data_IF_272645679654
#
_entry.id   IF_272645679654
#
_cell.length_a   1.000
_cell.length_b   1.000
_cell.length_c   1.000
_cell.angle_alpha   90.00
_cell.angle_beta   90.00
_cell.angle_gamma   90.00
#
_symmetry.space_group_name_H-M   'P 1'
#
loop_
_entity.id
_entity.type
_entity.pdbx_description
1 polymer ?
#
# COMPACT_ATOMS: atom_id res chain seq x y z
N UNK A 1 36.93 79.07 33.57
CA UNK A 1 38.05 78.49 32.99
C UNK A 1 38.17 77.46 33.65
N UNK A 2 38.38 76.18 33.23
CA UNK A 2 38.68 74.47 33.54
C UNK A 2 38.38 74.28 34.75
N UNK A 3 37.63 73.69 35.47
CA UNK A 3 37.92 73.16 36.64
C UNK A 3 37.86 71.41 36.64
N UNK A 4 38.99 71.54 37.28
CA UNK A 4 39.29 69.83 37.52
C UNK A 4 38.57 69.50 38.64
N UNK A 5 38.92 68.22 38.14
CA UNK A 5 38.50 66.64 38.83
C UNK A 5 38.12 66.45 40.78
N UNK A 6 37.47 66.10 41.19
CA UNK A 6 38.04 65.45 42.13
C UNK A 6 36.66 64.52 42.84
N UNK A 7 37.19 63.01 42.54
CA UNK A 7 36.34 61.85 43.31
C UNK A 7 36.06 62.15 44.31
N UNK A 8 34.52 61.79 44.60
CA UNK A 8 34.72 60.33 45.54
C UNK A 8 32.69 59.61 45.75
N UNK A 9 32.68 58.74 45.32
CA UNK A 9 31.97 57.43 46.08
C UNK A 9 30.28 57.68 46.28
N UNK A 10 29.67 57.27 45.48
CA UNK A 10 28.70 56.73 45.71
C UNK A 10 28.07 55.27 46.26
N UNK A 11 28.00 54.28 46.37
CA UNK A 11 27.78 52.98 46.71
C UNK A 11 25.96 52.43 46.16
N UNK A 12 26.33 51.37 45.02
CA UNK A 12 25.02 51.15 44.85
C UNK A 12 24.16 50.18 45.74
N UNK A 13 22.94 50.59 45.79
CA UNK A 13 22.08 49.54 46.55
C UNK A 13 21.38 48.55 45.50
N UNK A 14 21.72 47.65 45.25
CA UNK A 14 20.62 46.72 43.90
C UNK A 14 19.72 46.22 44.57
N UNK A 15 18.37 46.67 43.82
CA UNK A 15 17.09 46.34 43.86
C UNK A 15 17.04 45.04 43.11
N UNK A 16 16.81 44.06 43.66
CA UNK A 16 16.26 42.79 42.72
C UNK A 16 15.05 42.54 42.80
N UNK A 17 14.90 43.03 42.10
CA UNK A 17 13.07 42.58 41.73
C UNK A 17 12.86 41.06 41.09
N UNK A 18 12.69 39.97 41.79
CA UNK A 18 12.19 38.61 41.26
C UNK A 18 10.86 38.67 40.69
N UNK A 19 10.90 38.91 38.99
CA UNK A 19 9.88 38.48 38.57
C UNK A 19 9.98 37.00 38.67
N UNK A 20 8.14 36.42 38.97
CA UNK A 20 7.63 35.22 39.19
C UNK A 20 7.31 35.06 37.21
N UNK A 21 8.51 34.40 36.22
CA UNK A 21 7.60 33.95 35.32
C UNK A 21 7.05 32.45 34.95
N UNK A 22 6.18 33.07 35.17
CA UNK A 22 5.05 31.34 35.38
C UNK A 22 5.49 30.65 33.91
N UNK A 23 6.78 30.40 32.85
CA UNK A 23 6.12 29.36 32.23
C UNK A 23 5.52 28.07 32.14
N UNK A 24 4.22 28.90 31.71
CA UNK A 24 3.22 27.55 31.56
C UNK A 24 3.73 26.87 30.28
N UNK A 25 4.33 25.33 30.84
CA UNK A 25 4.64 24.03 29.99
C UNK A 25 3.45 24.36 29.13
N UNK A 26 3.77 24.38 27.41
CA UNK A 26 2.68 23.64 26.57
C UNK A 26 2.95 22.85 26.88
N UNK A 27 2.38 22.05 27.50
CA UNK A 27 2.30 20.48 27.07
C UNK A 27 1.37 20.28 25.74
N UNK A 28 2.00 20.12 24.63
CA UNK A 28 1.47 19.84 23.52
C UNK A 28 0.55 18.78 23.60
N UNK A 29 -1.10 18.77 23.96
CA UNK A 29 -2.21 17.56 24.16
C UNK A 29 -1.40 16.43 23.11
N UNK A 30 -1.19 15.30 23.60
CA UNK A 30 -0.91 13.96 23.18
C UNK A 30 -1.90 13.83 22.27
N UNK A 31 -1.61 13.76 20.97
CA UNK A 31 -3.09 13.52 20.14
C UNK A 31 -3.30 11.95 20.18
N UNK A 32 -4.18 11.21 21.37
CA UNK A 32 -4.27 10.06 21.43
C UNK A 32 -4.50 9.17 19.73
N UNK A 33 -3.33 8.21 19.93
CA UNK A 33 -2.99 7.83 18.49
C UNK A 33 -4.65 6.95 18.31
N UNK A 34 -5.31 6.25 17.59
CA UNK A 34 -6.09 5.83 17.47
C UNK A 34 -5.52 4.02 16.75
N UNK A 35 -6.36 3.35 17.86
CA UNK A 35 -6.37 1.87 18.21
C UNK A 35 -5.20 1.33 17.17
N UNK A 36 -5.37 1.46 15.68
CA UNK A 36 -4.75 0.89 14.66
C UNK A 36 -3.86 1.88 13.79
N UNK A 37 -3.15 3.35 14.47
CA UNK A 37 -2.41 3.80 13.96
C UNK A 37 -1.07 3.78 14.22
N UNK A 38 -0.31 3.05 15.29
CA UNK A 38 0.73 2.56 15.06
C UNK A 38 1.33 1.26 14.35
N UNK A 39 1.14 1.05 13.61
CA UNK A 39 1.43 -0.04 12.86
C UNK A 39 0.83 -0.21 11.21
N UNK A 40 0.63 -1.37 10.81
CA UNK A 40 0.17 -1.59 9.40
C UNK A 40 -0.98 -2.67 9.52
N UNK A 41 -1.28 -2.85 8.20
CA UNK A 41 -2.83 -4.02 7.94
C UNK A 41 -1.78 -5.08 7.15
N UNK A 42 -1.95 -6.25 7.34
CA UNK A 42 -2.07 -7.23 6.28
C UNK A 42 -3.54 -7.72 6.25
N UNK A 43 -3.31 -6.95 4.85
CA UNK A 43 -5.29 -8.19 3.95
C UNK A 43 -5.04 -9.29 3.67
N UNK A 44 -6.04 -10.32 4.21
CA UNK A 44 -5.88 -11.80 3.79
C UNK A 44 -6.78 -12.01 2.72
N UNK A 45 -6.97 -12.94 1.98
CA UNK A 45 -7.55 -13.66 1.02
C UNK A 45 -8.38 -14.37 1.20
N UNK A 46 -8.39 -15.19 2.30
CA UNK A 46 -9.04 -16.17 3.10
C UNK A 46 -9.23 -17.11 2.44
N UNK A 47 -9.59 -19.16 2.73
CA UNK A 47 -10.07 -19.37 2.30
C UNK A 47 -10.89 -20.04 1.28
N UNK A 48 -10.84 -19.17 -0.44
CA UNK A 48 -11.41 -19.56 -1.49
C UNK A 48 -13.00 -21.12 -1.28
N UNK A 49 -14.13 -21.34 -0.80
CA UNK A 49 -15.24 -21.80 -0.39
C UNK A 49 -15.21 -22.55 0.79
N UNK A 50 -14.05 -21.96 1.52
CA UNK A 50 -13.43 -22.39 3.52
C UNK A 50 -14.03 -21.84 3.67
N UNK A 51 -13.89 -19.97 3.38
CA UNK A 51 -14.11 -18.99 4.50
C UNK A 51 -13.81 -17.68 3.89
N UNK A 52 -14.12 -16.77 4.54
CA UNK A 52 -14.18 -15.12 3.85
C UNK A 52 -12.29 -14.92 4.38
N UNK A 53 -12.26 -13.62 3.45
CA UNK A 53 -11.04 -13.01 4.25
C UNK A 53 -10.85 -12.14 5.34
N UNK A 54 -9.61 -11.90 5.70
CA UNK A 54 -9.49 -11.42 7.12
C UNK A 54 -8.41 -10.06 7.10
N UNK A 55 -8.72 -8.80 7.91
CA UNK A 55 -8.01 -8.47 7.92
C UNK A 55 -6.52 -7.94 9.47
N UNK A 56 -5.73 -8.41 9.43
CA UNK A 56 -4.51 -9.10 10.70
C UNK A 56 -3.48 -7.46 10.82
N UNK A 57 -3.69 -6.98 11.54
CA UNK A 57 -3.08 -5.52 12.34
C UNK A 57 -1.31 -5.95 12.80
N UNK A 58 -0.33 -5.09 12.29
CA UNK A 58 0.83 -5.82 13.19
C UNK A 58 0.92 -4.30 13.43
N UNK A 59 1.50 -4.30 15.29
CA UNK A 59 1.72 -3.35 16.25
C UNK A 59 3.07 -2.76 16.41
N UNK A 60 3.74 -1.85 16.04
CA UNK A 60 5.03 -1.47 16.40
C UNK A 60 5.55 -1.16 17.29
N UNK A 61 4.90 -1.17 18.47
CA UNK A 61 5.39 -1.03 19.99
C UNK A 61 5.68 -2.85 20.25
N UNK A 62 4.77 -3.70 19.95
CA UNK A 62 4.37 -4.29 20.66
C UNK A 62 5.26 -6.04 19.75
N UNK A 63 5.56 -5.86 18.54
CA UNK A 63 5.88 -6.20 17.39
C UNK A 63 4.93 -7.35 17.14
N UNK A 64 3.97 -6.98 17.26
CA UNK A 64 2.81 -8.61 17.19
C UNK A 64 1.82 -8.32 16.27
N UNK A 65 1.28 -9.40 15.35
CA UNK A 65 0.33 -9.50 14.27
C UNK A 65 -0.75 -10.03 15.58
N UNK A 66 -1.94 -8.64 15.13
CA UNK A 66 -3.33 -9.59 15.44
C UNK A 66 -4.35 -9.61 14.45
N UNK A 67 -4.58 -10.95 14.28
CA UNK A 67 -5.55 -11.43 13.64
C UNK A 67 -6.84 -10.62 13.62
N UNK A 68 -7.98 -11.48 12.94
CA UNK A 68 -9.49 -10.90 12.63
C UNK A 68 -10.16 -10.00 13.08
N UNK A 69 -8.92 -8.25 13.10
CA UNK A 69 -9.22 -7.30 13.52
C UNK A 69 -10.20 -6.77 13.46
N UNK A 70 -10.85 -6.80 12.44
CA UNK A 70 -12.41 -6.20 11.39
C UNK A 70 -13.59 -6.94 12.10
N UNK A 71 -13.34 -8.21 12.35
CA UNK A 71 -14.62 -9.05 13.13
C UNK A 71 -14.66 -8.53 14.37
N UNK A 72 -13.52 -8.43 15.23
CA UNK A 72 -13.39 -7.65 16.25
C UNK A 72 -14.24 -6.64 16.42
N UNK A 73 -14.03 -5.56 15.69
CA UNK A 73 -14.29 -4.21 15.19
C UNK A 73 -16.07 -4.08 15.32
N UNK A 74 -16.18 -4.78 14.20
CA UNK A 74 -17.57 -5.09 13.54
C UNK A 74 -18.58 -6.53 14.06
N UNK A 75 -18.77 -7.19 15.26
CA UNK A 75 -18.91 -8.38 15.46
C UNK A 75 -20.44 -8.61 14.58
N UNK A 76 -21.45 -7.67 14.26
CA UNK A 76 -22.68 -8.31 13.36
C UNK A 76 -22.32 -8.19 11.84
N UNK A 77 -20.43 -8.07 11.64
CA UNK A 77 -20.83 -7.98 10.12
C UNK A 77 -19.61 -8.56 9.80
N UNK A 78 -19.50 -9.01 8.09
CA UNK A 78 -19.31 -9.84 7.60
C UNK A 78 -18.55 -9.38 6.30
N UNK A 79 -17.96 -10.33 5.67
CA UNK A 79 -17.23 -10.65 4.06
C UNK A 79 -17.79 -11.17 3.49
N UNK A 80 -18.53 -11.71 3.61
CA UNK A 80 -19.71 -13.02 2.98
C UNK A 80 -19.87 -12.38 1.58
N UNK A 81 -20.08 -13.59 0.71
CA UNK A 81 -20.09 -14.91 1.08
C UNK A 81 -18.79 -15.83 1.02
N UNK A 82 -18.82 -17.38 1.61
CA UNK A 82 -17.93 -17.94 1.94
C UNK A 82 -16.81 -18.24 0.69
N UNK A 83 -17.53 -17.75 -0.36
CA UNK A 83 -16.67 -17.65 -2.08
C UNK A 83 -15.45 -16.31 -1.92
N UNK A 84 -16.09 -15.48 -0.95
CA UNK A 84 -15.07 -14.76 -1.53
C UNK A 84 -13.92 -14.80 -1.41
N UNK A 85 -12.98 -13.93 -1.39
CA UNK A 85 -11.44 -13.70 -1.22
C UNK A 85 -11.18 -11.91 -1.17
N UNK A 86 -11.00 -12.02 0.04
CA UNK A 86 -10.31 -10.42 0.17
C UNK A 86 -9.10 -10.19 -0.61
N UNK A 87 -8.88 -9.69 -1.92
CA UNK A 87 -7.68 -9.59 -2.29
C UNK A 87 -7.17 -8.21 -2.53
N UNK A 88 -7.53 -7.13 -1.85
CA UNK A 88 -7.15 -5.66 -2.24
C UNK A 88 -7.23 -4.79 -0.92
N UNK A 89 -6.54 -3.72 -0.22
CA UNK A 89 -6.95 -2.81 0.49
C UNK A 89 -6.41 -1.63 0.40
N UNK A 90 -6.27 -0.60 0.39
CA UNK A 90 -6.06 0.58 0.12
C UNK A 90 -6.72 1.56 1.74
N UNK A 91 -5.62 2.58 1.95
CA UNK A 91 -5.57 3.76 2.62
C UNK A 91 -6.14 4.70 1.67
N UNK A 92 -6.92 5.66 1.77
CA UNK A 92 -7.54 7.06 1.32
C UNK A 92 -8.40 8.02 1.91
N UNK A 93 -7.67 9.13 2.30
CA UNK A 93 -8.21 10.14 3.18
C UNK A 93 -8.77 9.25 4.42
N UNK A 94 -8.27 8.71 5.43
CA UNK A 94 -7.91 8.29 6.89
C UNK A 94 -9.33 6.94 6.72
N UNK A 95 -10.17 6.32 5.09
CA UNK A 95 -10.63 5.34 5.27
C UNK A 95 -10.07 4.02 4.77
N UNK A 96 -10.07 3.21 5.11
CA UNK A 96 -9.65 1.82 4.66
C UNK A 96 -10.34 0.97 3.53
N UNK A 97 -10.18 1.09 2.20
CA UNK A 97 -10.90 0.16 1.71
C UNK A 97 -10.48 -0.71 1.43
N UNK A 98 -11.48 -2.23 1.70
CA UNK A 98 -11.38 -3.79 1.54
C UNK A 98 -11.90 -4.03 0.39
N UNK A 99 -11.56 -4.38 -0.54
CA UNK A 99 -12.01 -4.92 -2.07
C UNK A 99 -12.20 -6.72 -2.13
N UNK A 100 -13.39 -7.30 -2.05
CA UNK A 100 -12.99 -8.95 -2.77
C UNK A 100 -13.59 -9.35 -3.80
N UNK A 101 -13.23 -10.27 -4.86
CA UNK A 101 -13.58 -10.44 -5.08
C UNK A 101 -14.74 -11.73 -5.42
N UNK A 102 -14.65 -12.74 -6.40
CA UNK A 102 -15.59 -13.85 -5.93
C UNK A 102 -17.35 -13.79 -5.19
N UNK A 103 -17.93 -12.71 -5.83
CA UNK A 103 -19.44 -12.23 -5.03
C UNK A 103 -19.05 -11.50 -3.97
N UNK A 104 -18.21 -11.44 -3.46
CA UNK A 104 -17.69 -10.22 -1.90
C UNK A 104 -17.98 -9.00 -2.59
N UNK A 105 -18.23 -8.51 -1.52
CA UNK A 105 -18.59 -6.74 -1.09
C UNK A 105 -17.01 -6.02 -1.17
N UNK A 106 -17.41 -4.31 -1.21
CA UNK A 106 -16.46 -3.46 -0.88
C UNK A 106 -16.93 -3.24 0.04
N UNK A 107 -15.83 -2.93 1.15
CA UNK A 107 -16.12 -2.95 2.42
C UNK A 107 -15.70 -1.28 3.13
N UNK A 108 -15.99 -0.23 3.51
CA UNK A 108 -15.34 1.07 3.72
C UNK A 108 -15.18 1.09 5.07
N UNK A 109 -13.93 1.18 5.92
CA UNK A 109 -14.03 1.10 7.17
C UNK A 109 -12.80 2.54 7.65
N UNK A 110 -13.45 2.61 8.82
CA UNK A 110 -12.17 4.00 9.39
C UNK A 110 -10.96 3.32 9.54
N UNK A 111 -9.83 3.80 9.17
CA UNK A 111 -8.58 3.24 9.09
C UNK A 111 -7.77 3.27 10.49
N UNK A 112 -8.37 4.06 11.87
CA UNK A 112 -7.40 4.32 12.59
C UNK A 112 -8.58 3.27 13.91
N UNK A 113 -9.81 3.18 13.47
CA UNK A 113 -11.26 2.16 14.44
C UNK A 113 -11.31 1.20 13.93
N UNK A 114 -11.23 0.85 12.53
CA UNK A 114 -11.38 -0.18 11.50
C UNK A 114 -13.38 -0.24 11.70
N UNK A 115 -13.88 0.22 12.29
CA UNK A 115 -15.71 0.48 12.32
C UNK A 115 -15.64 1.03 10.70
N UNK A 116 -16.84 0.26 10.14
CA UNK A 116 -17.23 -0.08 8.82
C UNK A 116 -18.17 1.20 8.53
N UNK A 117 -17.66 2.26 8.10
CA UNK A 117 -18.70 3.04 7.86
C UNK A 117 -19.51 3.16 6.18
N UNK A 118 -19.10 1.94 5.20
CA UNK A 118 -19.71 1.71 3.90
C UNK A 118 -19.49 0.38 3.62
N UNK A 119 -20.38 0.60 2.56
CA UNK A 119 -20.44 -0.60 1.36
C UNK A 119 -21.03 -0.55 0.42
N UNK A 120 -20.10 -1.52 -0.35
CA UNK A 120 -21.07 -2.31 -1.89
C UNK A 120 -21.30 -3.46 -1.55
N UNK A 121 -22.23 -4.07 -1.54
CA UNK A 121 -23.13 -5.05 -0.91
C UNK A 121 -22.25 -6.12 -1.68
N UNK A 122 -22.00 -7.55 -1.02
CA UNK A 122 -22.12 -8.76 -1.64
C UNK A 122 -23.27 -8.96 -3.17
N UNK A 123 -22.70 -9.51 -3.84
CA UNK A 123 -23.72 -10.16 -4.94
C UNK A 123 -22.76 -10.88 -5.99
N UNK A 124 -23.81 -11.84 -6.16
CA UNK A 124 -23.08 -13.07 -7.21
C UNK A 124 -22.62 -12.38 -8.67
N UNK A 125 -22.28 -12.70 -9.10
CA UNK A 125 -20.96 -11.83 -10.17
C UNK A 125 -20.02 -11.21 -10.16
N UNK A 126 -20.36 -10.52 -8.81
CA UNK A 126 -19.25 -9.14 -8.31
C UNK A 126 -17.47 -10.44 -8.35
N UNK A 127 -17.03 -9.67 -8.91
CA UNK A 127 -15.62 -9.43 -9.00
C UNK A 127 -14.48 -8.26 -8.96
N UNK A 128 -14.83 -7.93 -7.94
CA UNK A 128 -14.12 -6.20 -7.69
C UNK A 128 -12.17 -6.85 -7.59
N UNK A 129 -11.69 -5.90 -8.07
CA UNK A 129 -10.27 -6.01 -8.23
C UNK A 129 -9.55 -5.16 -7.19
N UNK A 130 -9.63 -3.76 -7.57
CA UNK A 130 -8.23 -2.73 -6.95
C UNK A 130 -9.66 -1.62 -6.77
N UNK A 131 -9.13 -0.44 -5.78
CA UNK A 131 -9.31 0.68 -5.51
C UNK A 131 -8.65 1.91 -5.72
N UNK A 132 -8.89 2.59 -6.32
CA UNK A 132 -8.31 4.09 -6.19
C UNK A 132 -8.87 5.38 -6.05
N UNK A 133 -8.87 6.34 -5.00
CA UNK A 133 -9.26 7.72 -5.07
C UNK A 133 -8.46 8.89 -5.95
N UNK A 134 -10.27 9.31 -6.26
CA UNK A 134 -9.78 10.43 -7.32
C UNK A 134 -10.25 11.72 -6.41
N UNK A 135 -10.95 11.83 -5.87
CA UNK A 135 -10.93 13.06 -5.16
C UNK A 135 -12.07 13.46 -4.05
N UNK A 136 -12.47 13.88 -2.87
CA UNK A 136 -13.33 13.69 -2.30
C UNK A 136 -15.14 13.03 -2.20
N UNK A 137 -15.41 13.23 -3.09
CA UNK A 137 -16.33 12.70 -3.76
C UNK A 137 -16.58 11.17 -4.80
N UNK A 138 -15.55 11.43 -5.15
CA UNK A 138 -14.95 10.22 -6.49
C UNK A 138 -14.18 9.14 -5.86
N UNK A 139 -14.33 8.05 -6.35
CA UNK A 139 -13.00 6.76 -6.57
C UNK A 139 -13.81 5.84 -7.88
N UNK A 140 -12.52 5.15 -7.75
CA UNK A 140 -12.63 3.99 -8.78
C UNK A 140 -12.51 2.57 -8.82
N UNK A 141 -13.38 2.09 -8.74
CA UNK A 141 -13.16 -0.05 -8.26
C UNK A 141 -13.30 -0.71 -10.23
N UNK A 142 -12.27 -1.27 -10.08
CA UNK A 142 -11.85 -1.98 -10.91
C UNK A 142 -12.72 -3.65 -10.53
N UNK A 143 -12.88 -4.24 -11.63
CA UNK A 143 -13.33 -6.16 -11.66
C UNK A 143 -13.29 -6.69 -13.27
N UNK A 144 -13.42 -7.64 -12.83
CA UNK A 144 -13.41 -8.65 -13.61
C UNK A 144 -13.96 -8.44 -15.09
N UNK A 145 -14.53 -7.38 -15.73
CA UNK A 145 -15.36 -6.83 -16.45
C UNK A 145 -15.28 -4.92 -16.57
N UNK A 146 -14.57 -4.29 -16.10
CA UNK A 146 -14.10 -3.32 -16.46
C UNK A 146 -13.62 -2.13 -14.95
N UNK A 147 -14.25 -0.58 -15.23
CA UNK A 147 -14.19 0.06 -14.08
C UNK A 147 -15.37 0.79 -13.74
N UNK A 148 -15.70 0.65 -12.52
CA UNK A 148 -16.92 1.62 -12.26
C UNK A 148 -16.33 2.90 -11.18
N UNK A 149 -17.23 3.64 -11.52
CA UNK A 149 -17.23 5.16 -11.13
C UNK A 149 -17.64 5.23 -9.35
N UNK A 150 -17.22 5.66 -8.21
CA UNK A 150 -17.84 5.17 -6.62
C UNK A 150 -18.22 6.24 -6.67
N UNK A 151 -19.30 6.75 -5.75
CA UNK A 151 -19.83 7.87 -5.18
C UNK A 151 -19.00 7.31 -3.60
N UNK A 152 -18.48 7.94 -3.16
CA UNK A 152 -17.51 7.98 -2.02
C UNK A 152 -18.59 8.62 -0.56
N UNK A 153 -19.66 9.29 -0.83
CA UNK A 153 -20.46 9.81 0.00
C UNK A 153 -21.81 8.49 0.55
N UNK A 154 -22.25 7.80 -0.47
CA UNK A 154 -23.16 7.15 -1.14
C UNK A 154 -22.60 5.53 -1.04
N UNK A 155 -21.41 5.35 -1.33
CA UNK A 155 -20.57 4.07 -1.63
C UNK A 155 -21.12 3.01 -2.75
N UNK A 156 -21.54 3.75 -3.78
CA UNK A 156 -22.65 3.31 -4.91
C UNK A 156 -21.51 3.09 -5.93
N UNK A 157 -21.79 1.78 -6.97
CA UNK A 157 -20.61 2.08 -7.88
C UNK A 157 -21.12 1.46 -9.50
N UNK A 158 -22.50 2.37 -10.11
CA UNK A 158 -23.47 2.46 -10.75
C UNK A 158 -23.16 2.98 -12.18
N UNK A 159 -21.96 3.44 -11.92
CA UNK A 159 -21.43 4.07 -13.55
C UNK A 159 -20.32 3.36 -13.86
N UNK A 160 -20.31 2.88 -15.34
CA UNK A 160 -18.92 2.12 -15.90
C UNK A 160 -18.47 3.16 -16.58
N UNK A 161 -16.74 3.12 -16.49
CA UNK A 161 -15.91 3.87 -17.38
C UNK A 161 -16.21 3.07 -19.04
N UNK A 162 -15.99 4.00 -19.61
CA UNK A 162 -15.82 4.12 -21.28
C UNK A 162 -14.86 4.04 -21.44
N UNK A 163 -14.55 2.47 -22.73
CA UNK A 163 -12.97 2.58 -22.93
C UNK A 163 -12.60 1.71 -22.12
N UNK A 164 -12.60 0.78 -21.62
CA UNK A 164 -11.97 -0.04 -20.55
C UNK A 164 -12.93 -0.81 -20.37
N UNK A 165 -12.73 -2.11 -20.95
CA UNK A 165 -13.32 -3.85 -21.05
C UNK A 165 -12.90 -5.04 -20.46
N UNK A 166 -13.11 -5.81 -19.87
CA UNK A 166 -13.06 -7.08 -19.40
C UNK A 166 -12.15 -6.92 -17.88
N UNK A 167 -11.02 -7.58 -17.59
CA UNK A 167 -9.90 -7.43 -16.73
C UNK A 167 -9.67 -6.38 -16.27
N UNK A 168 -9.54 -5.63 -15.35
CA UNK A 168 -8.92 -4.38 -14.52
C UNK A 168 -8.33 -4.79 -13.27
N UNK A 169 -7.25 -4.56 -12.81
CA UNK A 169 -6.36 -4.79 -11.75
C UNK A 169 -5.84 -3.47 -11.39
N UNK A 170 -4.71 -4.02 -10.51
CA UNK A 170 -4.20 -2.68 -9.90
C UNK A 170 -4.52 -1.34 -10.93
N UNK A 171 -4.89 0.14 -9.80
CA UNK A 171 -4.74 1.34 -10.25
C UNK A 171 -3.87 2.22 -9.69
N UNK A 172 -3.65 3.14 -9.97
CA UNK A 172 -2.68 4.10 -9.47
C UNK A 172 -3.25 5.76 -10.01
N UNK A 173 -3.78 6.80 -9.26
CA UNK A 173 -4.15 8.28 -9.46
C UNK A 173 -2.02 8.72 -9.50
N UNK A 174 -1.81 9.42 -10.49
CA UNK A 174 -0.52 10.27 -10.23
C UNK A 174 -0.83 11.80 -10.98
N UNK A 175 -0.12 12.59 -10.64
CA UNK A 175 -0.31 14.55 -11.49
C UNK A 175 -1.59 14.46 -11.59
N UNK A 176 -2.07 14.49 -12.99
CA UNK A 176 -2.93 14.43 -13.95
C UNK A 176 -3.41 13.04 -14.77
N UNK A 177 -3.11 11.83 -13.88
CA UNK A 177 -3.55 10.79 -15.00
C UNK A 177 -3.97 10.15 -13.50
N UNK A 178 -4.66 9.11 -14.43
CA UNK A 178 -4.75 7.72 -13.66
C UNK A 178 -4.51 6.83 -14.60
N UNK A 179 -3.27 5.27 -14.24
CA UNK A 179 -2.82 4.18 -14.80
C UNK A 179 -3.52 3.13 -14.29
N UNK A 180 -3.84 2.37 -15.11
CA UNK A 180 -4.95 0.89 -14.61
C UNK A 180 -4.47 -0.02 -15.66
N UNK A 181 -3.98 -0.97 -14.79
CA UNK A 181 -3.57 -2.56 -15.39
C UNK A 181 -4.88 -3.12 -16.36
N UNK A 182 -5.12 -3.49 -17.69
CA UNK A 182 -5.59 -4.26 -18.23
C UNK A 182 -5.43 -5.65 -18.78
N UNK A 183 -6.20 -6.56 -18.29
CA UNK A 183 -5.43 -7.86 -18.96
C UNK A 183 -5.20 -7.86 -20.61
N UNK A 184 -6.29 -7.17 -21.49
CA UNK A 184 -6.57 -6.98 -22.59
C UNK A 184 -5.67 -6.11 -23.50
N UNK A 185 -5.20 -4.78 -22.83
CA UNK A 185 -5.23 -3.77 -22.83
C UNK A 185 -3.76 -2.71 -22.40
N UNK A 186 -3.50 -3.87 -21.55
CA UNK A 186 -1.67 -3.56 -20.98
C UNK A 186 -2.33 -2.55 -20.25
N UNK A 187 -1.01 -1.48 -20.25
CA UNK A 187 -1.47 0.06 -19.51
C UNK A 187 -2.31 0.96 -20.25
N UNK A 188 -3.43 1.40 -19.20
CA UNK A 188 -4.67 2.22 -20.03
C UNK A 188 -4.55 3.14 -18.87
N UNK A 189 -4.52 4.76 -19.55
CA UNK A 189 -4.13 5.99 -19.19
C UNK A 189 -5.44 6.50 -19.17
N UNK A 190 -5.83 7.43 -17.94
CA UNK A 190 -6.90 8.05 -18.05
C UNK A 190 -6.83 9.78 -17.66
N UNK A 191 -7.01 11.03 -17.91
CA UNK A 191 -7.28 12.16 -17.36
C UNK A 191 -7.98 12.19 -16.36
N UNK A 192 -7.26 12.99 -15.27
CA UNK A 192 -8.22 12.41 -13.66
C UNK A 192 -8.84 13.32 -13.63
N UNK A 193 -9.27 14.65 -14.11
CA UNK A 193 -10.05 15.65 -14.20
C UNK A 193 -11.68 15.71 -14.54
N UNK A 194 -11.61 14.31 -15.62
CA UNK A 194 -12.62 14.44 -16.08
C UNK A 194 -13.04 12.84 -16.68
N UNK A 195 -12.44 11.93 -16.12
CA UNK A 195 -12.39 10.43 -16.32
C UNK A 195 -12.37 10.38 -18.06
N UNK A 196 -11.83 10.76 -19.22
CA UNK A 196 -12.20 10.38 -20.07
C UNK A 196 -10.87 10.42 -20.73
N UNK A 197 -10.82 8.55 -21.85
CA UNK A 197 -9.63 7.91 -21.48
C UNK A 197 -7.83 8.78 -22.67
N UNK A 198 -6.93 8.66 -21.88
CA UNK A 198 -6.39 9.15 -22.86
C UNK A 198 -5.18 8.26 -23.73
N UNK A 199 -4.50 7.39 -23.44
CA UNK A 199 -4.32 6.39 -23.79
C UNK A 199 -4.15 4.71 -23.71
N UNK A 200 -3.74 3.62 -24.67
CA UNK A 200 -3.56 2.50 -24.33
C UNK A 200 -2.25 2.00 -24.64
N UNK A 201 -1.45 1.49 -24.01
CA UNK A 201 0.03 0.79 -24.31
C UNK A 201 -0.05 -0.80 -23.49
N UNK A 202 -0.01 -1.70 -24.80
CA UNK A 202 -0.07 -3.32 -24.63
C UNK A 202 1.21 -3.41 -23.90
N UNK A 203 1.23 -4.96 -23.53
CA UNK A 203 2.35 -5.52 -22.81
C UNK A 203 2.71 -5.31 -21.63
N UNK A 204 1.64 -4.37 -21.03
CA UNK A 204 2.33 -3.96 -19.14
C UNK A 204 1.90 -5.80 -18.78
N UNK A 205 2.99 -5.74 -17.23
CA UNK A 205 2.78 -7.08 -16.76
C UNK A 205 2.17 -6.63 -15.27
N UNK A 206 3.66 -6.32 -14.65
CA UNK A 206 2.81 -5.70 -12.92
C UNK A 206 2.92 -4.04 -12.94
N UNK A 207 2.42 -3.82 -12.35
CA UNK A 207 1.99 -2.38 -11.66
C UNK A 207 1.25 -2.24 -10.16
N UNK A 208 1.22 -0.83 -9.93
CA UNK A 208 2.01 0.06 -9.86
C UNK A 208 2.94 0.42 -8.58
N UNK A 209 3.76 1.26 -8.73
CA UNK A 209 4.24 1.95 -7.46
C UNK A 209 4.72 3.13 -7.77
N UNK A 210 4.84 4.08 -6.88
CA UNK A 210 5.04 5.70 -7.13
C UNK A 210 6.77 5.51 -6.18
N UNK A 211 7.10 6.40 -6.60
CA UNK A 211 8.40 7.21 -5.99
C UNK A 211 8.13 8.87 -5.37
N UNK A 212 8.77 9.49 -4.64
CA UNK A 212 8.98 10.20 -4.51
C UNK A 212 8.64 11.60 -5.38
N UNK A 213 9.27 11.65 -6.28
CA UNK A 213 9.98 12.35 -7.42
C UNK A 213 8.39 12.53 -8.41
N UNK A 214 7.22 11.52 -7.84
CA UNK A 214 6.00 11.44 -8.64
C UNK A 214 5.72 10.42 -9.59
N UNK A 215 6.79 9.65 -9.95
CA UNK A 215 6.97 9.02 -11.20
C UNK A 215 6.42 7.36 -10.59
N UNK A 216 5.48 6.97 -11.82
CA UNK A 216 5.00 5.86 -11.61
C UNK A 216 5.53 4.92 -12.26
N UNK A 217 5.47 3.67 -12.23
CA UNK A 217 6.52 2.58 -12.17
C UNK A 217 5.39 0.95 -12.24
N UNK A 218 5.75 0.57 -13.62
CA UNK A 218 5.22 -0.79 -14.21
C UNK A 218 6.21 -1.53 -14.56
N UNK A 219 5.77 -2.72 -15.03
CA UNK A 219 6.86 -3.46 -15.43
C UNK A 219 5.81 -3.65 -17.36
N UNK A 220 6.79 -4.35 -18.37
CA UNK A 220 6.59 -4.62 -19.31
C UNK A 220 7.88 -5.45 -19.87
N UNK A 221 7.00 -6.89 -20.46
CA UNK A 221 8.42 -7.49 -20.79
C UNK A 221 9.43 -7.47 -20.10
N UNK A 222 10.76 -7.52 -20.35
CA UNK A 222 12.26 -7.82 -19.57
C UNK A 222 12.26 -6.32 -19.09
N UNK A 223 11.40 -5.31 -18.89
CA UNK A 223 11.32 -3.95 -18.50
C UNK A 223 11.11 -2.92 -17.20
N UNK A 224 11.48 -2.82 -16.35
CA UNK A 224 11.04 -2.08 -15.38
C UNK A 224 10.99 -0.44 -16.26
N UNK A 225 9.57 0.42 -16.55
CA UNK A 225 9.34 1.21 -16.98
C UNK A 225 9.08 2.43 -15.85
N UNK A 226 9.40 3.91 -15.95
CA UNK A 226 8.96 5.05 -15.26
C UNK A 226 7.78 5.49 -16.17
N UNK A 227 6.61 6.36 -15.47
CA UNK A 227 6.46 7.58 -16.37
C UNK A 227 6.01 8.94 -15.65
N UNK A 228 6.15 9.81 -16.23
CA UNK A 228 5.91 11.03 -15.77
C UNK A 228 4.80 11.39 -15.89
N UNK A 229 3.77 11.63 -14.43
CA UNK A 229 2.77 11.47 -14.80
C UNK A 229 1.79 13.04 -14.60
N UNK A 230 2.87 14.08 -15.50
CA UNK A 230 2.23 15.35 -15.79
C UNK A 230 2.64 15.05 -17.20
N UNK A 231 3.48 14.64 -17.97
CA UNK A 231 4.05 14.83 -19.24
C UNK A 231 3.99 13.26 -20.13
N UNK A 232 4.12 12.60 -19.74
CA UNK A 232 3.96 11.16 -20.03
C UNK A 232 4.98 10.68 -20.23
N UNK A 233 6.03 11.60 -20.43
CA UNK A 233 7.54 11.03 -20.61
C UNK A 233 7.75 9.77 -20.07
N UNK A 234 8.51 8.89 -20.65
CA UNK A 234 8.63 7.48 -20.05
C UNK A 234 10.04 7.26 -20.39
N UNK A 235 10.57 6.46 -19.70
CA UNK A 235 12.31 5.64 -19.47
C UNK A 235 12.27 4.47 -18.79
N UNK A 236 12.88 3.67 -19.26
CA UNK A 236 13.39 2.32 -18.37
C UNK A 236 14.60 1.53 -18.47
N UNK A 237 14.60 0.49 -17.23
CA UNK A 237 15.60 0.10 -17.35
C UNK A 237 15.53 -1.38 -17.86
N UNK A 238 16.20 -2.25 -18.40
CA UNK A 238 16.32 -4.06 -18.87
C UNK A 238 16.41 -4.24 -17.28
N UNK A 239 15.55 -5.54 -16.99
CA UNK A 239 15.68 -6.52 -16.01
C UNK A 239 16.36 -7.51 -16.01
N UNK A 240 17.34 -8.75 -15.94
CA UNK A 240 17.99 -9.79 -16.02
C UNK A 240 16.50 -10.98 -15.96
N UNK A 241 14.88 -10.33 -15.88
CA UNK A 241 14.33 -11.93 -15.81
C UNK A 241 12.76 -10.73 -16.57
N UNK A 242 12.23 -11.45 -16.70
CA UNK A 242 10.34 -11.26 -16.87
C UNK A 242 9.83 -11.38 -15.95
N UNK A 243 9.18 -10.01 -15.37
CA UNK A 243 7.91 -10.32 -14.87
C UNK A 243 6.68 -10.72 -14.75
N UNK A 244 5.72 -12.24 -14.30
CA UNK A 244 4.90 -12.37 -15.03
C UNK A 244 3.73 -11.53 -14.47
N UNK A 245 2.28 -11.43 -15.23
CA UNK A 245 1.44 -10.59 -14.51
C UNK A 245 0.69 -11.80 -14.05
N UNK A 246 -0.03 -11.17 -12.99
CA UNK A 246 -1.05 -11.48 -12.05
C UNK A 246 -2.30 -11.82 -12.42
N UNK A 247 -2.94 -12.51 -13.95
CA UNK A 247 -4.19 -12.77 -14.26
C UNK A 247 -4.57 -14.33 -14.18
N UNK A 248 -5.65 -14.30 -13.87
CA UNK A 248 -6.12 -15.87 -13.66
C UNK A 248 -6.53 -15.32 -12.35
N UNK A 249 -6.20 -16.17 -10.92
CA UNK A 249 -6.51 -16.01 -9.91
C UNK A 249 -5.93 -14.40 -9.03
N UNK A 250 -6.78 -13.40 -10.10
CA UNK A 250 -5.55 -12.22 -9.83
C UNK A 250 -5.73 -11.85 -8.54
N UNK A 251 -4.35 -11.27 -8.15
CA UNK A 251 -3.45 -10.40 -6.92
C UNK A 251 -3.02 -9.28 -7.79
N UNK A 252 -2.91 -8.26 -6.43
CA UNK A 252 -2.20 -7.15 -6.69
C UNK A 252 -0.49 -6.66 -7.00
N UNK A 253 -0.25 -6.39 -8.05
CA UNK A 253 1.20 -6.46 -9.00
C UNK A 253 2.03 -6.26 -7.65
N UNK A 254 3.32 -7.40 -7.72
CA UNK A 254 4.39 -7.60 -6.94
C UNK A 254 5.52 -6.58 -6.91
N UNK A 255 5.54 -5.20 -7.00
CA UNK A 255 5.90 -3.98 -7.03
C UNK A 255 5.59 -3.22 -5.95
N UNK A 256 6.69 -2.80 -5.36
CA UNK A 256 7.12 -1.34 -4.37
C UNK A 256 7.72 -0.42 -4.83
N UNK A 257 7.49 0.52 -3.99
CA UNK A 257 8.54 1.90 -4.25
C UNK A 257 8.65 2.97 -2.63
N UNK A 258 9.93 2.78 -2.28
CA UNK A 258 10.53 3.60 -1.11
C UNK A 258 9.83 4.98 -1.51
N UNK A 259 9.17 5.16 0.03
CA UNK A 259 8.50 6.09 0.54
C UNK A 259 9.59 7.50 0.78
N UNK A 260 10.79 7.31 1.00
CA UNK A 260 12.02 8.15 1.34
C UNK A 260 12.73 8.39 0.14
N UNK A 261 12.78 7.66 -1.01
CA UNK A 261 13.99 7.52 -1.68
C UNK A 261 13.08 7.07 -2.68
N UNK A 262 14.33 7.51 -4.29
CA UNK A 262 13.15 7.06 -5.43
C UNK A 262 13.60 5.72 -6.06
N UNK A 263 13.33 5.34 -5.08
CA UNK A 263 13.97 3.24 -5.12
C UNK A 263 12.66 2.49 -5.66
N UNK A 264 12.74 1.39 -6.33
CA UNK A 264 11.64 0.44 -6.61
C UNK A 264 11.76 -0.53 -6.25
N UNK A 265 11.30 -1.50 -6.18
CA UNK A 265 11.50 -3.20 -5.84
C UNK A 265 10.37 -4.10 -6.02
N UNK A 266 11.31 -4.94 -7.57
CA UNK A 266 10.21 -6.00 -8.04
C UNK A 266 10.26 -7.45 -7.74
N UNK A 267 9.57 -7.55 -7.33
CA UNK A 267 9.71 -9.48 -6.94
C UNK A 267 9.83 -9.97 -8.55
N UNK A 268 10.84 -11.11 -8.57
CA UNK A 268 10.46 -12.01 -9.56
C UNK A 268 9.65 -13.31 -9.22
N UNK A 269 8.77 -12.97 -9.63
CA UNK A 269 7.45 -14.39 -9.58
C UNK A 269 7.54 -15.39 -10.95
N UNK A 270 6.80 -16.78 -10.47
CA UNK A 270 6.50 -17.35 -11.73
C UNK A 270 5.09 -16.88 -12.28
N UNK A 271 4.59 -17.52 -13.04
CA UNK A 271 3.71 -17.82 -13.43
C UNK A 271 2.16 -17.69 -13.10
N UNK A 272 2.40 -18.38 -11.84
CA UNK A 272 1.16 -18.57 -11.17
C UNK A 272 1.73 -18.05 -9.92
N UNK A 273 2.43 -16.91 -9.53
CA UNK A 273 2.77 -16.54 -8.14
C UNK A 273 3.67 -17.48 -7.68
N UNK A 274 4.66 -17.60 -6.44
CA UNK A 274 5.65 -17.77 -6.00
C UNK A 274 6.80 -16.54 -6.11
N UNK A 275 8.05 -17.37 -5.96
CA UNK A 275 9.34 -17.17 -6.03
C UNK A 275 10.13 -16.73 -4.88
N UNK A 276 10.89 -16.19 -4.66
CA UNK A 276 12.07 -16.15 -3.75
C UNK A 276 12.82 -14.43 -3.75
N UNK A 277 13.10 -14.02 -4.84
CA UNK A 277 13.75 -13.33 -5.74
C UNK A 277 13.71 -11.92 -5.71
N UNK A 278 13.87 -10.81 -5.15
CA UNK A 278 13.75 -9.30 -5.02
C UNK A 278 14.45 -8.36 -5.88
N UNK A 279 14.27 -7.93 -6.55
CA UNK A 279 15.34 -7.08 -7.32
C UNK A 279 15.01 -5.33 -6.74
N UNK A 280 15.97 -4.62 -6.98
CA UNK A 280 15.85 -3.21 -6.71
C UNK A 280 16.78 -1.80 -7.48
N UNK A 281 16.15 -1.06 -7.87
CA UNK A 281 16.23 -0.15 -8.64
C UNK A 281 16.62 0.98 -8.07
N UNK A 282 17.87 1.96 -8.23
CA UNK A 282 17.86 2.96 -7.44
C UNK A 282 18.41 4.17 -8.18
N UNK A 283 17.90 3.83 -9.59
CA UNK A 283 17.83 5.28 -10.80
C UNK A 283 19.25 4.60 -12.02
N UNK A 284 19.98 3.39 -11.33
CA UNK A 284 20.99 3.43 -12.25
C UNK A 284 20.98 1.66 -13.05
N UNK A 285 21.33 1.53 -13.89
CA UNK A 285 21.24 0.01 -14.56
C UNK A 285 22.04 -0.94 -13.80
N UNK A 286 22.92 -0.64 -13.74
CA UNK A 286 24.00 -2.06 -12.45
C UNK A 286 22.93 -2.29 -11.16
N UNK A 287 22.06 -1.19 -11.04
CA UNK A 287 21.14 -1.87 -9.85
C UNK A 287 20.28 -2.96 -9.38
N UNK A 288 20.16 -2.90 -10.64
CA UNK A 288 18.91 -3.99 -10.87
C UNK A 288 19.84 -5.14 -11.95
N UNK A 289 20.79 -5.41 -11.85
CA UNK A 289 21.72 -6.47 -12.47
C UNK A 289 21.89 -7.69 -11.45
N UNK A 290 21.55 -7.69 -9.89
CA UNK A 290 22.23 -8.93 -8.96
C UNK A 290 20.73 -8.99 -7.97
N UNK A 291 20.59 -10.00 -7.66
CA UNK A 291 19.52 -10.07 -6.65
C UNK A 291 19.09 -9.20 -5.68
N UNK A 292 18.67 -8.47 -4.53
CA UNK A 292 19.04 -8.04 -3.79
C UNK A 292 18.47 -8.64 -2.43
N UNK A 293 17.54 -9.12 -2.29
CA UNK A 293 16.92 -9.91 -1.30
C UNK A 293 16.18 -11.35 -1.94
N UNK A 294 17.22 -12.61 -0.99
CA UNK A 294 16.37 -13.91 -1.65
C UNK A 294 15.59 -14.29 -0.16
N UNK A 295 14.78 -14.64 -0.39
CA UNK A 295 13.81 -15.25 1.20
C UNK A 295 14.43 -16.05 1.47
N UNK A 296 14.15 -16.34 2.98
CA UNK A 296 14.35 -18.39 3.65
C UNK A 296 13.75 -19.21 2.90
N UNK A 297 14.77 -20.36 2.98
CA UNK A 297 14.56 -21.40 2.38
C UNK A 297 13.08 -22.01 2.34
N UNK A 298 12.82 -22.84 1.53
CA UNK A 298 11.29 -22.74 1.61
C UNK A 298 9.97 -22.10 1.87
N UNK A 299 10.31 -20.61 0.99
CA UNK A 299 9.54 -19.67 1.64
C UNK A 299 9.40 -18.77 -0.02
N UNK A 300 7.90 -18.75 -0.33
CA UNK A 300 8.05 -18.25 -1.61
C UNK A 300 6.73 -17.42 -1.38
N UNK A 301 6.47 -15.99 -2.26
CA UNK A 301 5.79 -15.43 -2.24
C UNK A 301 4.13 -15.55 -2.20
N UNK A 302 3.51 -14.86 -2.03
CA UNK A 302 1.79 -15.08 -2.14
C UNK A 302 0.91 -13.73 -2.25
N UNK A 303 0.11 -13.87 -2.98
CA UNK A 303 -0.60 -12.51 -3.39
C UNK A 303 0.54 -11.39 -4.29
N UNK A 304 1.01 -10.12 -3.91
CA UNK A 304 1.51 -9.24 -3.71
C UNK A 304 2.46 -9.27 -3.25
N UNK A 305 2.87 -10.14 -2.09
CA UNK A 305 4.14 -10.59 -1.33
C UNK A 305 5.25 -8.98 -1.33
N UNK A 306 4.94 -8.09 -1.00
CA UNK A 306 5.53 -6.88 -1.05
C UNK A 306 5.07 -5.79 -0.73
N UNK A 307 5.94 -4.91 -0.17
CA UNK A 307 4.89 -3.34 0.49
C UNK A 307 6.57 -2.96 1.23
N UNK A 308 6.18 -1.55 0.84
CA UNK A 308 7.50 -0.94 1.63
C UNK A 308 6.91 0.23 3.39
N UNK A 309 7.45 -0.07 4.33
CA UNK A 309 7.16 0.78 5.85
C UNK A 309 7.35 2.12 5.84
N UNK A 310 6.45 2.90 5.30
CA UNK A 310 7.01 4.50 5.47
C UNK A 310 7.28 4.84 7.07
N UNK A 311 7.05 4.07 7.59
CA UNK A 311 7.56 3.91 9.34
C UNK A 311 9.00 3.94 9.70
N UNK A 312 8.90 2.32 9.73
CA UNK A 312 10.19 1.93 9.77
C UNK A 312 11.03 1.82 9.08
N UNK A 313 10.98 2.58 7.69
CA UNK A 313 11.92 2.67 6.58
C UNK A 313 12.38 1.18 6.02
N UNK A 314 11.22 0.02 5.61
CA UNK A 314 11.52 -1.32 5.80
C UNK A 314 10.80 -1.95 4.38
N UNK A 315 11.56 -2.59 4.15
CA UNK A 315 10.71 -3.29 2.54
C UNK A 315 10.22 -4.78 3.55
N UNK A 316 8.99 -4.58 3.66
CA UNK A 316 7.95 -5.96 4.26
C UNK A 316 7.50 -7.25 2.46
N UNK A 317 7.94 -8.26 3.03
CA UNK A 317 8.21 -9.46 2.23
C UNK A 317 6.97 -10.06 3.35
N UNK A 318 5.90 -10.80 2.51
CA UNK A 318 4.55 -11.52 2.72
C UNK A 318 4.68 -12.99 2.53
N UNK A 319 4.94 -14.04 3.19
CA UNK A 319 5.56 -15.74 1.80
C UNK A 319 4.48 -16.52 3.11
N UNK A 320 4.42 -17.54 2.19
CA UNK A 320 4.02 -19.23 2.31
C UNK A 320 4.73 -19.94 2.32
N UNK A 321 4.96 -21.21 3.15
CA UNK A 321 5.68 -22.25 3.05
C UNK A 321 5.60 -22.82 1.69
N UNK A 322 6.32 -23.18 0.73
CA UNK A 322 6.26 -23.80 -0.75
C UNK A 322 5.76 -25.73 -0.23
N UNK A 323 4.79 -26.15 -0.96
CA UNK A 323 4.50 -27.41 -1.10
C UNK A 323 3.10 -27.87 -1.52
N UNK A 324 2.45 -26.70 -1.04
CA UNK A 324 0.56 -26.88 -1.81
C UNK A 324 -0.01 -27.40 -0.06
N UNK A 325 -1.32 -27.33 0.11
CA UNK A 325 -2.01 -27.80 1.53
C UNK A 325 -1.40 -27.36 2.66
N UNK A 326 -0.83 -28.28 4.10
CA UNK A 326 -0.67 -27.80 5.08
C UNK A 326 0.46 -26.39 5.12
N UNK A 327 1.25 -26.88 3.81
CA UNK A 327 2.54 -25.90 3.39
C UNK A 327 1.50 -24.40 3.97
N UNK A 328 0.75 -24.34 3.42
CA UNK A 328 0.16 -22.79 2.93
C UNK A 328 -0.05 -22.06 4.55
N UNK A 329 -0.57 -23.33 5.93
CA UNK A 329 -0.36 -22.64 6.96
C UNK A 329 0.40 -22.28 7.50
N UNK A 330 1.60 -21.88 6.83
CA UNK A 330 2.91 -21.77 7.53
C UNK A 330 3.23 -20.10 6.79
N UNK A 331 3.02 -19.38 7.50
CA UNK A 331 3.22 -18.09 6.88
C UNK A 331 4.44 -16.77 7.82
N UNK A 332 4.94 -16.12 7.00
CA UNK A 332 6.01 -15.05 7.70
C UNK A 332 5.81 -13.61 6.86
N UNK A 333 5.92 -12.93 8.10
CA UNK A 333 6.37 -11.42 7.46
C UNK A 333 8.18 -11.27 7.73
N UNK A 334 8.57 -10.90 7.17
CA UNK A 334 9.59 -10.37 6.45
C UNK A 334 10.14 -9.12 6.52
N UNK A 335 11.36 -8.25 7.36
CA UNK A 335 11.31 -7.00 7.27
C UNK A 335 13.05 -6.75 7.09
N UNK A 336 13.04 -6.01 6.01
CA UNK A 336 14.48 -6.09 5.22
C UNK A 336 14.67 -4.61 5.41
N UNK A 337 16.19 -4.57 5.42
CA UNK A 337 16.56 -3.07 5.47
C UNK A 337 16.24 -2.89 3.67
N UNK A 338 16.46 -1.61 3.92
CA UNK A 338 15.88 -0.91 2.32
C UNK A 338 17.31 -1.07 1.67
N UNK A 339 18.43 -0.68 2.18
CA UNK A 339 19.44 -0.11 1.70
C UNK A 339 20.57 -1.21 1.00
N UNK A 340 20.53 -1.98 2.49
CA UNK A 340 21.80 -3.16 2.70
C UNK A 340 21.03 -4.40 2.41
N UNK A 341 19.81 -4.69 1.91
CA UNK A 341 19.07 -6.12 2.00
C UNK A 341 19.28 -6.75 2.98
N UNK A 342 19.44 -6.41 4.35
CA UNK A 342 19.78 -7.11 5.33
C UNK A 342 18.16 -7.50 5.79
N UNK A 343 17.89 -8.54 6.16
CA UNK A 343 16.84 -9.41 7.35
C UNK A 343 17.07 -8.62 8.79
N UNK A 344 16.45 -7.81 8.55
CA UNK A 344 15.77 -7.17 10.35
C UNK A 344 15.49 -8.22 11.41
N UNK A 345 14.09 -8.62 10.72
CA UNK A 345 12.98 -9.53 11.69
C UNK A 345 12.49 -9.97 10.94
N UNK A 346 11.97 -11.46 11.33
CA UNK A 346 10.82 -12.44 10.75
C UNK A 346 9.53 -12.34 11.75
N UNK A 347 8.52 -12.08 11.76
CA UNK A 347 7.34 -12.68 12.41
C UNK A 347 6.73 -14.30 11.83
N UNK A 348 6.80 -15.39 12.09
CA UNK A 348 6.00 -16.75 11.73
C UNK A 348 4.77 -16.13 12.56
N UNK A 349 3.15 -16.69 11.84
CA UNK A 349 1.95 -17.05 11.78
C UNK A 349 1.58 -18.21 10.98
N UNK A 350 0.85 -18.70 12.11
CA UNK A 350 0.02 -19.98 11.46
C UNK A 350 -1.60 -20.07 10.99
N UNK A 351 -1.91 -20.71 10.14
CA UNK A 351 -3.63 -20.33 9.50
C UNK A 351 -3.28 -20.46 8.43
N UNK A 352 -4.40 -20.82 7.17
CA UNK A 352 -5.03 -20.48 5.98
C UNK A 352 -4.97 -19.35 5.54
N UNK A 353 -4.60 -18.31 5.75
CA UNK A 353 -4.61 -16.98 5.95
C UNK A 353 -4.40 -16.30 4.22
N UNK A 354 -3.62 -16.54 3.69
CA UNK A 354 -3.24 -16.23 2.26
C UNK A 354 -3.46 -14.95 2.08
N UNK A 355 -1.98 -14.40 2.65
CA UNK A 355 -1.68 -13.14 2.98
C UNK A 355 -2.04 -12.25 1.52
N UNK A 356 -2.82 -11.07 0.75
CA UNK A 356 -3.15 -10.81 -0.36
C UNK A 356 -2.37 -9.57 -0.35
N UNK A 357 -1.71 -8.76 0.54
CA UNK A 357 -0.93 -7.47 0.98
C UNK A 357 -1.02 -6.82 1.88
N UNK A 358 0.18 -6.56 2.31
CA UNK A 358 0.43 -5.33 3.37
C UNK A 358 -0.13 -4.32 2.90
N UNK A 359 -0.85 -3.01 3.99
CA UNK A 359 -1.35 -1.86 3.49
C UNK A 359 -1.00 -1.14 5.08
N UNK A 360 -0.84 0.15 4.24
CA UNK A 360 0.01 1.24 5.26
C UNK A 360 -0.49 2.47 5.10
N UNK A 361 -0.61 3.11 6.53
CA UNK A 361 -0.94 4.16 6.41
C UNK A 361 -0.04 5.52 5.56
N UNK A 362 -0.83 6.27 4.68
CA UNK A 362 -0.25 7.45 4.02
C UNK A 362 0.27 8.36 5.36
N UNK A 363 1.21 9.05 4.94
CA UNK A 363 1.78 10.25 5.55
C UNK A 363 1.82 11.20 4.49
#
# INVERSE_FOLDING_TARGET
>A
MKNKQLRNSLLALFVVVFGASCTRDYVEPEVEKGKYENGFFVVNEGWFGRGTGEVSFFNYETGKLSDSTFKRENPTKDLNPTSSSLQYGTIYRDDLYLVSKAGGPMVVVDSKTLKEKGRIAAKGGNDWRAFVGIDENTGLLSSGSGVYVVNLKTFTANTKLVGVEGQVGDMIKGGNYIFMHSATDGLVIYNSSDLSLNKKIKGMSVGFAKTPNGKVWYTAGKYLYQTDPVSLAKDSVELNFTPFSAWGAWHAGSIAASTKENTVYVLKTGSFGGGNEVFRYTGTAPSVANVFITTPANQIFYGKGIGFDPVLNQVVITTVQSGWGANYAINNLYFYDPMSGALKTTLPYSGYHFPAMPVFHEK
#
